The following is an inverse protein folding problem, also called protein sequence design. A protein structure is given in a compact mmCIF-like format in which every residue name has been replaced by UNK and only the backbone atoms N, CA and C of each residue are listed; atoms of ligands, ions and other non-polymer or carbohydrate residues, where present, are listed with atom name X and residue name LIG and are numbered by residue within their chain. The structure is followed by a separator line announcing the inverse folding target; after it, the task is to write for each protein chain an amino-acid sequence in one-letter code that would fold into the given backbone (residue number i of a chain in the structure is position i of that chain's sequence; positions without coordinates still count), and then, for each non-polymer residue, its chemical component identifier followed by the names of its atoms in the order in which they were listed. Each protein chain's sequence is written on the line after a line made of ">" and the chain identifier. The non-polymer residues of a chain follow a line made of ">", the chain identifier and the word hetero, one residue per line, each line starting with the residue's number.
data_IF_769708442586
#
_entry.id   IF_769708442586
#
_cell.length_a   1.000
_cell.length_b   1.000
_cell.length_c   1.000
_cell.angle_alpha   90.00
_cell.angle_beta   90.00
_cell.angle_gamma   90.00
#
_symmetry.space_group_name_H-M   'P 1'
#
loop_
_entity.id
_entity.type
_entity.pdbx_description
1 polymer ?
#
# COMPACT_ATOMS: atom_id res chain seq x y z
N UNK A 1 -10.05 10.92 -11.22
CA UNK A 1 -8.93 12.02 -11.06
C UNK A 1 -7.76 11.11 -10.28
N UNK A 2 -6.55 11.56 -10.22
CA UNK A 2 -5.73 10.57 -8.93
C UNK A 2 -5.18 11.62 -8.18
N UNK A 3 -5.18 10.60 -6.95
CA UNK A 3 -4.59 11.08 -5.41
C UNK A 3 -3.69 10.20 -5.13
N UNK A 4 -2.45 10.95 -4.47
CA UNK A 4 -1.50 10.09 -3.84
C UNK A 4 -1.19 10.61 -2.50
N UNK A 5 -0.51 10.11 -1.70
CA UNK A 5 0.09 10.15 -0.88
C UNK A 5 1.35 9.02 -0.23
N UNK A 6 2.52 10.08 0.30
CA UNK A 6 3.83 8.90 0.85
C UNK A 6 3.04 8.66 2.54
N UNK A 7 3.90 7.06 2.77
CA UNK A 7 3.52 6.80 3.90
C UNK A 7 4.88 5.87 4.41
N UNK A 8 4.97 5.90 5.73
CA UNK A 8 6.25 5.06 6.08
C UNK A 8 6.19 4.14 6.58
N UNK A 9 6.59 2.67 6.14
CA UNK A 9 6.94 0.98 6.57
C UNK A 9 6.85 1.26 8.35
N UNK A 10 6.14 1.07 8.94
CA UNK A 10 5.80 1.28 10.49
C UNK A 10 6.73 -0.68 10.56
N UNK A 11 5.96 -1.11 10.20
CA UNK A 11 6.10 -2.97 10.73
C UNK A 11 7.50 -3.55 10.27
N UNK A 12 7.82 -4.31 11.46
CA UNK A 12 9.59 -4.70 11.59
C UNK A 12 9.56 -5.56 10.07
N UNK A 13 8.97 -6.24 10.00
CA UNK A 13 9.19 -7.07 8.46
C UNK A 13 8.41 -6.33 7.25
N UNK A 14 8.69 -5.50 7.00
CA UNK A 14 7.80 -4.67 5.69
C UNK A 14 6.59 -5.49 4.91
N UNK A 15 6.62 -5.02 4.01
CA UNK A 15 5.92 -5.77 2.60
C UNK A 15 5.80 -7.35 2.56
N UNK A 16 5.93 -7.88 3.91
CA UNK A 16 6.28 -9.68 3.93
C UNK A 16 4.06 -10.00 3.22
N UNK A 17 4.09 -11.59 3.34
CA UNK A 17 3.13 -12.33 3.40
C UNK A 17 1.54 -11.66 3.49
N UNK A 18 1.65 -11.14 5.17
CA UNK A 18 0.47 -11.11 5.57
C UNK A 18 0.17 -9.36 5.22
N UNK A 19 0.54 -8.24 5.41
CA UNK A 19 0.47 -6.87 5.07
C UNK A 19 0.10 -6.60 4.14
N UNK A 20 0.83 -7.39 2.69
CA UNK A 20 0.21 -7.37 1.22
C UNK A 20 -0.98 -8.25 1.52
N UNK A 21 -1.44 -9.43 1.88
CA UNK A 21 -2.90 -9.94 1.48
C UNK A 21 -4.16 -9.02 2.30
N UNK A 22 -3.25 -8.29 3.52
CA UNK A 22 -4.31 -7.31 4.13
C UNK A 22 -4.61 -6.36 3.75
N UNK A 23 -3.61 -5.96 2.71
CA UNK A 23 -3.56 -4.51 1.39
C UNK A 23 -4.75 -5.07 0.39
N UNK A 24 -4.27 -6.36 -0.16
CA UNK A 24 -4.91 -6.73 -1.10
C UNK A 24 -6.58 -6.97 -0.75
N UNK A 25 -6.88 -7.36 0.29
CA UNK A 25 -8.17 -7.77 0.35
C UNK A 25 -8.96 -6.31 0.25
N UNK A 26 -7.99 -5.10 1.46
CA UNK A 26 -8.45 -3.47 1.52
C UNK A 26 -9.07 -3.23 0.29
N UNK A 27 -8.46 -3.37 -0.49
CA UNK A 27 -8.33 -2.47 -1.93
C UNK A 27 -9.46 -2.84 -2.36
N UNK A 28 -9.58 -4.38 -2.85
CA UNK A 28 -10.92 -5.14 -3.53
C UNK A 28 -11.90 -4.45 -3.16
N UNK A 29 -12.19 -4.07 -1.69
CA UNK A 29 -13.68 -3.26 -1.73
C UNK A 29 -13.68 -1.84 -2.16
N UNK A 30 -12.96 -1.48 -3.09
CA UNK A 30 -13.13 -0.18 -3.43
C UNK A 30 -12.89 -0.10 -4.89
N UNK A 31 -13.89 0.36 -5.95
CA UNK A 31 -13.81 0.81 -7.41
C UNK A 31 -12.25 2.53 -7.09
N UNK A 32 -11.55 1.26 -6.96
CA UNK A 32 -10.06 2.38 -7.70
C UNK A 32 -8.82 1.29 -7.61
N UNK A 33 -8.23 1.75 -8.56
CA UNK A 33 -6.60 1.24 -8.90
C UNK A 33 -5.68 1.69 -7.57
N UNK A 34 -4.68 1.22 -6.67
CA UNK A 34 -4.45 1.11 -6.40
C UNK A 34 -3.00 0.75 -6.69
N UNK A 35 -1.83 1.80 -6.96
CA UNK A 35 -0.20 1.83 -7.12
C UNK A 35 0.41 2.09 -5.89
N UNK A 36 1.29 1.40 -5.54
CA UNK A 36 2.58 1.46 -4.83
C UNK A 36 3.93 1.94 -5.23
N UNK A 37 4.75 2.81 -5.10
CA UNK A 37 6.20 3.43 -5.56
C UNK A 37 6.94 3.61 -4.48
N UNK A 38 7.81 2.60 -4.32
CA UNK A 38 8.86 3.09 -3.47
C UNK A 38 10.28 4.23 -3.65
N UNK A 39 10.54 4.08 -3.06
CA UNK A 39 12.41 5.36 -3.18
C UNK A 39 13.27 4.86 -4.64
N UNK A 40 13.08 3.75 -4.50
CA UNK A 40 13.98 3.44 -6.06
C UNK A 40 13.37 3.21 -7.11
N UNK A 41 12.24 3.78 -7.23
CA UNK A 41 10.80 3.30 -8.52
C UNK A 41 10.55 2.45 -8.62
N UNK A 42 10.98 1.11 -7.59
CA UNK A 42 10.15 0.18 -7.81
C UNK A 42 8.32 0.05 -7.90
N UNK A 43 7.51 -0.44 -8.78
CA UNK A 43 6.02 -0.01 -8.34
C UNK A 43 5.37 -1.31 -8.80
N UNK A 44 4.17 -1.74 -7.77
CA UNK A 44 3.56 -2.66 -6.93
C UNK A 44 2.39 -2.36 -7.18
N UNK A 45 1.23 -3.39 -7.85
CA UNK A 45 0.07 -2.84 -7.76
C UNK A 45 -0.87 -3.47 -6.60
N UNK A 46 -1.49 -2.96 -5.73
CA UNK A 46 -2.21 -3.88 -4.31
C UNK A 46 -2.85 -4.63 -4.86
N UNK A 47 -3.07 -5.24 -6.06
CA UNK A 47 -4.14 -6.11 -6.16
C UNK A 47 -3.36 -6.95 -6.50
N UNK A 48 -2.03 -7.53 -6.13
CA UNK A 48 -1.16 -8.34 -6.62
C UNK A 48 0.29 -8.43 -5.53
N UNK A 49 -0.82 -9.31 -4.81
CA UNK A 49 -0.08 -9.83 -3.41
C UNK A 49 1.73 -10.01 -4.19
N UNK A 50 1.99 -10.79 -4.99
CA UNK A 50 3.22 -10.81 -5.52
C UNK A 50 4.03 -9.78 -6.02
N UNK A 51 3.06 -8.77 -6.36
CA UNK A 51 4.25 -7.60 -6.71
C UNK A 51 4.73 -6.82 -5.22
N UNK A 52 3.47 -6.85 -4.26
CA UNK A 52 3.41 -6.28 -3.14
C UNK A 52 4.85 -6.83 -2.35
N UNK A 53 5.02 -8.13 -2.55
CA UNK A 53 6.29 -8.80 -1.90
C UNK A 53 7.17 -8.55 -2.63
N UNK A 54 7.44 -8.71 -3.95
CA UNK A 54 8.70 -7.37 -4.51
C UNK A 54 8.99 -6.26 -4.36
N UNK A 55 8.16 -5.78 -3.79
CA UNK A 55 8.13 -4.13 -3.64
C UNK A 55 9.37 -4.02 -2.09
N UNK A 56 10.29 -3.55 -2.72
CA UNK A 56 11.56 -3.35 -1.36
C UNK A 56 11.20 -2.37 -1.10
N UNK A 57 10.96 -2.90 0.53
CA UNK A 57 9.48 -2.12 1.55
C UNK A 57 10.26 -2.42 3.16
N UNK A 58 11.10 -2.56 3.31
CA UNK A 58 12.34 -2.57 4.34
C UNK A 58 11.21 -1.29 5.49
N UNK A 59 11.20 -1.79 7.04
CA UNK A 59 10.64 -0.69 8.36
C UNK A 59 11.59 0.35 7.57
N UNK A 60 10.93 1.68 8.12
CA UNK A 60 11.51 3.06 8.31
C UNK A 60 11.65 3.66 6.82
N UNK A 61 11.23 2.78 5.57
CA UNK A 61 11.31 3.19 4.30
C UNK A 61 9.83 3.67 3.60
N UNK A 62 9.67 4.83 2.86
CA UNK A 62 8.90 5.77 2.79
C UNK A 62 8.14 4.48 1.49
N UNK A 63 7.31 4.97 1.05
CA UNK A 63 6.09 4.35 -0.55
C UNK A 63 5.50 5.34 -0.80
N UNK A 64 5.48 5.92 -1.77
CA UNK A 64 4.18 6.43 -2.26
C UNK A 64 3.61 5.55 -3.00
N UNK A 65 1.76 5.79 -2.17
CA UNK A 65 0.86 4.95 -2.44
C UNK A 65 -0.42 6.60 -3.38
N UNK A 66 -0.55 5.65 -4.53
CA UNK A 66 -1.50 6.07 -5.65
C UNK A 66 -2.84 5.68 -6.07
N UNK A 67 -3.95 6.24 -6.08
CA UNK A 67 -5.14 5.58 -6.02
C UNK A 67 -5.85 6.74 -7.28
N UNK A 68 -6.56 5.53 -8.13
CA UNK A 68 -6.99 6.14 -9.53
C UNK A 68 -8.12 5.54 -9.63
N UNK A 69 -9.54 6.65 -9.56
CA UNK A 69 -10.92 5.88 -9.90
C UNK A 69 -11.84 6.15 -9.18
N UNK A 70 -13.11 6.15 -9.62
CA UNK A 70 -14.24 6.61 -8.57
C UNK A 70 -14.22 6.62 -7.03
N UNK A 71 -13.72 5.61 -6.80
CA UNK A 71 -13.26 5.61 -5.18
C UNK A 71 -12.11 6.14 -4.88
N UNK A 72 -11.10 6.94 -5.65
CA UNK A 72 -9.64 7.12 -5.35
C UNK A 72 -9.44 7.68 -3.75
N UNK A 73 -10.12 8.59 -3.08
CA UNK A 73 -10.14 9.27 -2.20
C UNK A 73 -10.48 8.39 -0.95
N UNK A 74 -11.21 7.80 -1.21
CA UNK A 74 -11.62 6.77 -0.12
C UNK A 74 -10.70 5.73 0.05
N UNK A 75 -9.88 4.83 -0.85
CA UNK A 75 -9.10 3.83 -1.09
C UNK A 75 -7.74 4.33 -0.61
N UNK A 76 -7.63 5.69 -1.30
CA UNK A 76 -5.98 6.15 -0.89
C UNK A 76 -6.05 6.61 1.08
N UNK A 77 -7.15 6.86 1.44
CA UNK A 77 -7.24 7.16 2.83
C UNK A 77 -7.50 5.80 3.76
N UNK A 78 -8.07 4.69 2.84
CA UNK A 78 -8.63 3.37 4.12
C UNK A 78 -6.40 2.75 4.15
N UNK A 79 -6.06 2.75 2.73
CA UNK A 79 -4.72 2.43 2.34
C UNK A 79 -4.01 2.91 3.46
N UNK A 80 -3.50 4.30 3.90
CA UNK A 80 -3.29 5.07 4.83
C UNK A 80 -3.08 4.78 6.31
N UNK A 81 -4.81 4.48 5.93
CA UNK A 81 -4.95 4.27 7.73
C UNK A 81 -3.93 2.88 8.37
N UNK A 82 -4.41 1.57 7.14
CA UNK A 82 -3.61 0.73 7.17
C UNK A 82 -2.02 0.72 7.50
N UNK A 83 -1.48 1.17 6.55
CA UNK A 83 0.26 1.72 6.75
C UNK A 83 0.60 2.52 8.19
N UNK A 84 -0.63 3.20 8.89
CA UNK A 84 -0.07 4.22 9.87
C UNK A 84 -0.45 3.03 10.92
N UNK A 85 -1.48 2.09 11.28
CA UNK A 85 -1.88 1.15 12.12
C UNK A 85 -0.94 -0.26 11.99
N UNK A 86 0.11 -0.23 11.40
CA UNK A 86 1.54 -1.06 11.17
C UNK A 86 0.65 -2.16 11.00
N UNK A 87 -0.31 -2.17 10.34
CA UNK A 87 -1.48 -3.24 9.84
C UNK A 87 -1.57 -4.51 10.72
N UNK A 88 -1.50 -3.67 12.11
CA UNK A 88 -2.19 -4.32 13.39
C UNK A 88 -0.47 -5.54 13.73
N UNK A 89 0.43 -5.31 13.34
CA UNK A 89 1.71 -5.92 13.72
C UNK A 89 2.74 -4.95 13.99
N UNK A 90 3.57 -5.52 15.01
CA UNK A 90 4.65 -5.16 16.19
C UNK A 90 5.64 -4.97 15.40
#
# INVERSE_FOLDING_TARGET
>A
MTVKQTVEIKNKLGMHARPAMKLFELVQSFDAEVMLRNESGTEAEASSVIALLMLDSAQGRHIEVEATGPDEVNALAAVVELFNSGFDED
#
